data_IF_637898108677
#
_entry.id   IF_637898108677
#
_cell.length_a   1.000
_cell.length_b   1.000
_cell.length_c   1.000
_cell.angle_alpha   90.00
_cell.angle_beta   90.00
_cell.angle_gamma   90.00
#
_symmetry.space_group_name_H-M   'P 1'
#
loop_
_entity.id
_entity.type
_entity.pdbx_description
1 polymer ?
#
# COMPACT_ATOMS: atom_id res chain seq x y z
N UNK A 1 -39.87 1.27 16.41
CA UNK A 1 -39.30 0.91 17.14
C UNK A 1 -37.88 0.29 16.73
N UNK A 2 -38.69 -1.12 16.65
CA UNK A 2 -37.78 -1.97 15.89
C UNK A 2 -37.60 -1.69 14.41
N UNK A 3 -38.44 -1.13 13.40
CA UNK A 3 -38.46 -0.40 12.18
C UNK A 3 -37.54 0.35 11.83
N UNK A 4 -37.07 1.62 12.68
CA UNK A 4 -36.15 2.32 12.55
C UNK A 4 -35.07 2.04 12.70
N UNK A 5 -34.27 1.23 13.67
CA UNK A 5 -33.26 -0.17 14.11
C UNK A 5 -32.82 -0.77 13.13
N UNK A 6 -33.57 -1.46 12.47
CA UNK A 6 -33.69 -2.36 11.39
C UNK A 6 -33.12 -1.56 10.03
N UNK A 7 -33.84 -0.70 9.88
CA UNK A 7 -34.06 0.47 8.61
C UNK A 7 -32.08 0.98 8.71
N UNK A 8 -31.69 1.36 10.07
CA UNK A 8 -30.50 1.94 10.66
C UNK A 8 -29.28 1.01 10.14
N UNK A 9 -29.61 0.02 10.82
CA UNK A 9 -28.78 -1.17 10.27
C UNK A 9 -28.87 -1.79 8.94
N UNK A 10 -29.52 -1.55 8.40
CA UNK A 10 -29.71 -2.14 6.84
C UNK A 10 -29.25 -1.46 5.80
N UNK A 11 -29.33 0.14 6.16
CA UNK A 11 -28.69 1.40 5.50
C UNK A 11 -27.29 0.93 5.52
N UNK A 12 -26.76 0.75 6.67
CA UNK A 12 -24.99 0.62 6.95
C UNK A 12 -24.73 -0.41 6.32
N UNK A 13 -25.49 -1.65 6.16
CA UNK A 13 -25.03 -3.00 5.60
C UNK A 13 -24.99 -2.42 4.11
N UNK A 14 -25.82 -2.02 3.38
CA UNK A 14 -26.18 -1.43 1.99
C UNK A 14 -25.02 -0.40 1.74
N UNK A 15 -24.16 -0.04 2.68
CA UNK A 15 -23.32 1.17 2.61
C UNK A 15 -21.74 0.27 2.59
N UNK A 16 -21.78 -0.97 2.66
CA UNK A 16 -20.44 -1.99 2.23
C UNK A 16 -20.48 -1.89 0.91
N UNK A 17 -19.12 -1.75 0.64
CA UNK A 17 -18.75 -1.73 -0.83
C UNK A 17 -18.52 -2.92 -1.51
N UNK A 18 -19.16 -3.33 -2.31
CA UNK A 18 -19.40 -4.37 -3.14
C UNK A 18 -18.44 -5.42 -3.55
N UNK A 19 -17.06 -4.34 -4.17
CA UNK A 19 -16.05 -5.10 -4.44
C UNK A 19 -15.08 -5.67 -2.70
N UNK A 20 -14.33 -6.22 -2.93
CA UNK A 20 -13.70 -6.54 -1.97
C UNK A 20 -12.26 -6.75 -2.42
N UNK A 21 -11.51 -5.90 -2.76
CA UNK A 21 -9.78 -5.68 -3.21
C UNK A 21 -9.02 -6.09 -2.19
N UNK A 22 -8.09 -7.32 -2.28
CA UNK A 22 -7.67 -8.18 -0.78
C UNK A 22 -6.17 -7.35 -0.98
N UNK A 23 -5.58 -6.48 0.23
CA UNK A 23 -4.12 -5.89 0.29
C UNK A 23 -4.19 -6.30 1.60
N UNK A 24 -3.21 -7.31 1.77
CA UNK A 24 -2.57 -7.75 2.58
C UNK A 24 -1.03 -6.50 2.35
N UNK A 25 -1.47 -5.63 3.04
CA UNK A 25 -0.73 -4.61 3.37
C UNK A 25 0.79 -5.01 4.24
N UNK A 26 1.86 -4.88 3.56
CA UNK A 26 3.39 -5.14 4.50
C UNK A 26 4.10 -3.66 4.50
N UNK A 27 4.44 -3.65 6.15
CA UNK A 27 4.74 -2.71 6.51
C UNK A 27 5.96 -2.95 6.82
N UNK A 28 6.81 -1.81 6.27
CA UNK A 28 8.11 -1.83 6.34
C UNK A 28 8.76 -0.61 6.73
N UNK A 29 9.61 -0.58 7.30
CA UNK A 29 10.08 0.54 7.82
C UNK A 29 11.93 1.03 8.41
N UNK A 30 12.78 0.87 6.80
CA UNK A 30 14.08 1.63 6.69
C UNK A 30 14.94 -0.31 7.52
N UNK A 31 14.58 -1.24 7.22
CA UNK A 31 15.19 -2.64 7.81
C UNK A 31 15.71 -3.41 6.41
N UNK A 32 15.36 -2.74 5.65
CA UNK A 32 15.56 -3.61 4.04
C UNK A 32 16.82 -2.75 3.24
N UNK A 33 17.75 -2.33 3.95
CA UNK A 33 18.49 -1.48 3.34
C UNK A 33 20.12 -1.50 2.59
N UNK A 34 19.98 -3.36 2.57
CA UNK A 34 21.00 -4.11 1.82
C UNK A 34 20.48 -4.64 1.24
N UNK A 35 21.08 -5.34 -0.02
CA UNK A 35 20.46 -6.79 -0.79
C UNK A 35 20.77 -8.13 0.59
N UNK A 36 21.52 -8.07 1.40
CA UNK A 36 21.72 -9.06 2.28
C UNK A 36 20.15 -9.14 3.26
N UNK A 37 19.84 -7.95 3.45
CA UNK A 37 18.41 -7.33 4.44
C UNK A 37 17.17 -7.35 3.71
N UNK A 38 17.37 -7.50 2.19
CA UNK A 38 16.39 -7.21 1.08
C UNK A 38 14.79 -7.69 1.91
N UNK A 39 14.09 -7.20 1.77
CA UNK A 39 12.90 -7.92 2.26
C UNK A 39 12.03 -9.19 1.05
N UNK A 40 12.04 -9.98 0.98
CA UNK A 40 11.62 -10.88 0.22
C UNK A 40 9.84 -10.82 -0.11
N UNK A 41 9.17 -10.65 -1.60
CA UNK A 41 8.46 -11.13 -1.96
C UNK A 41 8.02 -12.39 -2.67
N UNK A 42 7.00 -13.03 -1.84
CA UNK A 42 6.72 -14.28 -1.81
C UNK A 42 5.85 -13.86 -3.75
N UNK A 43 5.73 -14.53 -4.22
CA UNK A 43 4.71 -14.66 -5.64
C UNK A 43 4.31 -13.46 -5.88
N UNK A 44 5.43 -13.25 -7.34
CA UNK A 44 5.26 -12.05 -8.10
C UNK A 44 4.39 -11.85 -8.74
N UNK A 45 3.15 -12.37 -9.05
CA UNK A 45 1.71 -12.17 -9.79
C UNK A 45 0.73 -12.30 -8.76
N UNK A 46 0.97 -12.33 -7.55
CA UNK A 46 0.02 -12.03 -6.86
C UNK A 46 0.33 -11.05 -6.18
N UNK A 47 -1.47 -10.08 -5.98
CA UNK A 47 -1.16 -8.75 -5.80
C UNK A 47 -0.85 -8.30 -4.57
N UNK A 48 0.23 -7.40 -4.39
CA UNK A 48 0.70 -6.90 -3.15
C UNK A 48 0.94 -5.64 -2.78
N UNK A 49 0.90 -5.29 -1.68
CA UNK A 49 0.94 -3.69 -1.58
C UNK A 49 2.21 -3.51 -0.24
N UNK A 50 3.19 -2.89 -0.32
CA UNK A 50 4.07 -2.77 0.84
C UNK A 50 4.72 -1.22 0.41
N UNK A 51 3.98 -0.91 1.98
CA UNK A 51 3.92 0.12 2.58
C UNK A 51 5.52 0.60 3.42
N UNK A 52 6.22 1.51 2.63
CA UNK A 52 7.53 2.01 3.06
C UNK A 52 8.04 3.42 3.16
N UNK A 53 9.00 3.76 3.80
CA UNK A 53 9.13 5.39 3.87
C UNK A 53 10.99 5.16 3.73
N UNK A 54 11.20 6.32 2.90
CA UNK A 54 12.87 7.11 3.10
C UNK A 54 12.30 7.76 3.94
N UNK A 55 13.72 7.34 4.93
CA UNK A 55 13.53 8.21 6.22
C UNK A 55 14.72 9.15 6.50
N UNK A 56 15.83 8.87 5.65
CA UNK A 56 17.11 9.56 5.40
C UNK A 56 17.47 9.83 4.50
N UNK A 57 18.55 10.90 3.91
CA UNK A 57 19.41 10.95 2.81
C UNK A 57 20.12 9.68 2.20
N UNK A 58 20.04 9.27 1.41
CA UNK A 58 20.90 7.89 0.77
C UNK A 58 20.46 6.89 0.79
N UNK A 59 19.25 6.95 1.80
CA UNK A 59 18.50 5.21 2.26
C UNK A 59 18.44 4.98 0.68
N UNK A 60 18.25 3.30 0.71
CA UNK A 60 17.75 2.83 -0.35
C UNK A 60 16.96 1.73 -0.12
N UNK A 61 15.76 1.03 0.03
CA UNK A 61 15.13 0.11 0.42
C UNK A 61 15.48 -1.03 -0.97
N UNK A 62 15.82 -2.36 -0.43
CA UNK A 62 15.95 -3.48 -1.49
C UNK A 62 14.61 -4.79 -1.37
N UNK A 63 14.39 -4.86 -1.76
CA UNK A 63 13.12 -6.09 -2.19
C UNK A 63 14.14 -7.15 -2.82
N UNK A 64 13.47 -8.75 -2.82
CA UNK A 64 14.21 -10.10 -3.21
C UNK A 64 12.95 -10.54 -3.81
N UNK A 65 13.33 -11.31 -4.76
CA UNK A 65 12.40 -12.44 -5.20
C UNK A 65 12.35 -13.47 -6.30
N UNK A 66 11.83 -14.52 -6.29
CA UNK A 66 12.63 -15.46 -7.15
C UNK A 66 11.48 -15.45 -8.20
N UNK A 67 11.53 -15.76 -9.39
CA UNK A 67 10.61 -16.13 -10.64
C UNK A 67 11.02 -16.80 -11.33
N UNK A 68 10.28 -17.76 -12.47
CA UNK A 68 10.77 -18.39 -13.73
C UNK A 68 10.40 -17.75 -14.66
N UNK A 69 11.37 -18.37 -16.08
CA UNK A 69 11.19 -17.61 -17.38
C UNK A 69 9.78 -17.98 -17.68
N UNK A 70 9.71 -16.97 -18.18
CA UNK A 70 8.21 -16.46 -18.78
C UNK A 70 6.91 -16.46 -17.80
N UNK A 71 7.21 -16.01 -16.62
CA UNK A 71 6.25 -15.49 -15.59
C UNK A 71 6.15 -14.05 -15.98
N UNK A 72 5.21 -12.94 -15.72
CA UNK A 72 4.73 -11.94 -15.86
C UNK A 72 4.74 -10.89 -14.55
N UNK A 73 6.19 -10.11 -14.39
CA UNK A 73 6.69 -9.25 -13.54
C UNK A 73 5.72 -8.03 -13.94
N UNK A 74 5.18 -7.48 -12.89
CA UNK A 74 4.61 -6.09 -12.50
C UNK A 74 4.41 -5.38 -11.63
N UNK A 75 5.39 -3.99 -11.51
CA UNK A 75 5.43 -3.60 -10.69
C UNK A 75 5.42 -2.21 -10.81
N UNK A 76 4.71 -1.50 -9.60
CA UNK A 76 4.17 0.23 -9.26
C UNK A 76 4.89 0.64 -8.29
N UNK A 77 5.32 1.45 -8.40
CA UNK A 77 5.24 2.85 -7.02
C UNK A 77 3.98 3.94 -7.25
N UNK A 78 3.29 3.55 -5.57
CA UNK A 78 2.38 5.14 -5.50
C UNK A 78 2.95 6.01 -4.49
N UNK A 79 2.77 6.99 -4.44
CA UNK A 79 2.95 7.78 -3.40
C UNK A 79 1.85 7.96 -2.65
N UNK A 80 1.27 8.38 -0.78
CA UNK A 80 0.37 9.25 -0.34
C UNK A 80 -0.35 10.08 -1.31
N UNK A 81 -1.19 10.67 -1.56
CA UNK A 81 -1.55 12.14 -1.88
C UNK A 81 -2.07 12.96 -0.46
N UNK A 82 -1.00 13.23 -0.19
CA UNK A 82 -1.16 13.68 1.03
C UNK A 82 0.22 15.34 0.89
N UNK A 83 -0.23 16.57 1.72
CA UNK A 83 0.63 17.89 1.06
C UNK A 83 2.28 17.14 1.23
N UNK A 84 2.66 16.38 2.28
CA UNK A 84 4.13 15.98 2.25
C UNK A 84 4.44 14.80 1.51
N UNK A 85 3.75 14.40 0.64
CA UNK A 85 4.41 12.98 0.03
C UNK A 85 4.05 13.51 -1.92
N UNK A 86 3.09 14.21 -2.10
CA UNK A 86 2.89 14.38 -3.16
C UNK A 86 3.82 14.58 -4.28
N UNK A 87 4.57 15.55 -3.99
CA UNK A 87 5.88 16.20 -4.81
C UNK A 87 7.09 15.25 -4.67
N UNK A 88 7.50 14.10 -3.35
CA UNK A 88 7.48 13.01 -3.31
C UNK A 88 8.15 12.39 -4.37
N UNK A 89 9.69 12.46 -4.92
CA UNK A 89 10.30 11.70 -6.35
C UNK A 89 10.88 10.02 -5.73
N UNK A 90 11.12 9.10 -6.48
CA UNK A 90 11.61 8.17 -6.48
C UNK A 90 12.16 7.24 -8.02
N UNK A 91 13.18 6.45 -7.78
CA UNK A 91 14.03 6.28 -8.63
C UNK A 91 13.29 4.20 -8.41
N UNK A 92 13.48 3.81 -9.37
CA UNK A 92 13.09 2.18 -9.33
C UNK A 92 13.82 1.60 -9.85
N UNK A 93 15.16 0.67 -9.59
CA UNK A 93 15.70 0.05 -10.15
C UNK A 93 15.31 -1.30 -10.08
N UNK A 94 15.10 -2.34 -10.86
CA UNK A 94 15.32 -3.79 -11.37
C UNK A 94 15.77 -4.64 -11.52
N UNK A 95 16.53 -5.60 -10.85
CA UNK A 95 18.52 -6.04 -11.32
C UNK A 95 17.93 -7.57 -11.17
N UNK A 96 19.11 -8.43 -11.77
CA UNK A 96 19.42 -9.85 -11.46
C UNK A 96 19.72 -10.60 -13.27
N UNK A 97 19.24 -11.76 -13.52
CA UNK A 97 19.32 -11.88 -14.80
C UNK A 97 18.25 -11.60 -15.68
N UNK A 98 18.57 -10.35 -16.12
CA UNK A 98 18.03 -9.97 -17.26
C UNK A 98 18.95 -10.10 -18.83
N UNK A 99 18.53 -9.90 -20.01
CA UNK A 99 19.51 -9.95 -20.78
C UNK A 99 19.95 -8.20 -20.75
N UNK A 100 19.03 -7.18 -20.84
CA UNK A 100 19.59 -5.91 -20.81
C UNK A 100 20.29 -5.24 -19.43
N UNK A 101 21.43 -4.73 -20.33
CA UNK A 101 22.65 -3.89 -19.13
C UNK A 101 21.87 -2.78 -18.08
N UNK A 102 22.10 -2.47 -17.24
CA UNK A 102 21.85 -1.01 -16.57
C UNK A 102 22.64 -0.49 -17.10
N UNK A 103 21.72 1.18 -16.60
CA UNK A 103 22.87 2.38 -17.18
C UNK A 103 23.89 2.61 -16.23
N UNK A 104 25.00 2.57 -16.49
CA UNK A 104 27.01 2.77 -15.53
C UNK A 104 26.57 3.30 -14.73
N UNK A 105 25.83 4.77 -14.70
CA UNK A 105 25.71 5.11 -13.13
C UNK A 105 24.46 4.82 -12.05
N UNK A 106 24.13 3.73 -12.30
CA UNK A 106 23.70 2.94 -11.05
C UNK A 106 24.20 1.48 -11.34
N UNK A 107 25.35 1.29 -11.89
CA UNK A 107 26.36 -0.36 -11.02
C UNK A 107 26.49 -0.25 -10.04
N UNK A 108 27.02 1.01 -9.15
CA UNK A 108 27.65 1.00 -7.96
C UNK A 108 26.33 0.54 -6.73
N UNK A 109 25.23 0.59 -7.46
CA UNK A 109 24.19 0.56 -5.91
C UNK A 109 23.97 -0.87 -6.31
N UNK A 110 24.32 -1.36 -7.75
CA UNK A 110 23.22 -2.68 -7.70
C UNK A 110 24.03 -4.19 -7.62
N UNK A 111 25.91 -3.67 -7.22
CA UNK A 111 26.76 -4.74 -7.37
C UNK A 111 26.43 -5.55 -6.45
N UNK A 112 26.34 -6.94 -6.98
CA UNK A 112 27.53 -7.01 -8.48
C UNK A 112 27.00 -7.77 -9.30
N UNK A 113 25.53 -7.24 -9.59
CA UNK A 113 25.24 -6.86 -10.62
C UNK A 113 24.97 -6.02 -11.91
N UNK A 114 24.72 -6.55 -13.25
CA UNK A 114 25.32 -6.06 -14.34
C UNK A 114 23.98 -5.26 -15.38
N UNK A 115 22.87 -5.96 -14.80
CA UNK A 115 21.80 -6.53 -15.90
C UNK A 115 20.40 -6.50 -15.26
N UNK A 116 19.59 -5.25 -15.88
CA UNK A 116 18.15 -5.00 -15.42
C UNK A 116 17.98 -3.44 -16.32
N UNK A 117 16.88 -2.73 -15.20
CA UNK A 117 16.50 -1.79 -15.68
C UNK A 117 16.18 -0.62 -14.90
N UNK A 118 16.33 0.75 -15.67
CA UNK A 118 16.40 1.47 -14.71
C UNK A 118 15.00 2.36 -15.05
N UNK A 119 14.03 2.74 -13.97
CA UNK A 119 12.74 3.20 -13.97
C UNK A 119 12.98 4.74 -13.37
N UNK A 120 13.10 5.88 -14.17
CA UNK A 120 13.46 7.22 -13.62
C UNK A 120 12.18 7.51 -13.01
N UNK A 121 11.93 8.44 -12.20
CA UNK A 121 10.99 9.31 -11.79
C UNK A 121 10.20 9.91 -12.67
N UNK A 122 8.90 9.30 -12.91
CA UNK A 122 7.92 9.69 -13.49
C UNK A 122 7.10 10.65 -13.58
N UNK A 123 7.13 11.65 -14.09
CA UNK A 123 6.06 13.18 -14.02
C UNK A 123 4.28 12.96 -13.82
N UNK A 124 4.16 11.80 -13.58
CA UNK A 124 2.61 11.00 -13.94
C UNK A 124 1.88 11.93 -12.33
N UNK A 125 0.91 12.45 -12.61
CA UNK A 125 0.15 12.66 -11.49
C UNK A 125 -1.25 12.54 -11.28
N UNK A 126 -1.41 11.07 -11.75
CA UNK A 126 -2.72 10.85 -11.56
C UNK A 126 -2.82 10.03 -10.78
N UNK A 127 -4.51 10.59 -10.01
CA UNK A 127 -4.94 10.07 -8.66
C UNK A 127 -5.56 8.93 -8.90
N UNK A 128 -5.14 7.92 -8.03
CA UNK A 128 -5.89 6.81 -7.38
C UNK A 128 -6.46 6.94 -6.21
N UNK A 129 -7.52 6.53 -6.06
CA UNK A 129 -8.36 6.59 -5.04
C UNK A 129 -8.90 5.26 -4.70
N UNK A 130 -8.49 4.38 -3.44
CA UNK A 130 -8.19 3.11 -2.56
C UNK A 130 -9.23 3.15 -1.86
N UNK A 131 -11.13 2.22 -2.42
CA UNK A 131 -12.20 2.96 -1.52
C UNK A 131 -11.96 1.68 0.03
N UNK A 132 -11.16 0.90 0.39
CA UNK A 132 -11.57 -0.24 1.09
C UNK A 132 -10.71 0.90 2.34
N UNK A 133 -9.82 0.81 2.54
CA UNK A 133 -8.43 1.93 3.19
C UNK A 133 -9.07 3.67 3.09
N UNK A 134 -10.20 3.71 1.90
CA UNK A 134 -10.54 5.44 1.93
C UNK A 134 -9.06 6.27 1.42
N UNK A 135 -8.37 5.59 0.93
CA UNK A 135 -6.77 6.82 1.23
C UNK A 135 -7.16 7.23 -0.22
N UNK A 136 -5.77 7.74 -0.69
CA UNK A 136 -5.95 8.03 -1.95
C UNK A 136 -4.31 8.66 -1.90
N UNK A 137 -3.74 8.16 -3.34
CA UNK A 137 -2.54 7.97 -3.96
C UNK A 137 -2.25 8.97 -5.19
N UNK A 138 -0.97 8.75 -5.55
CA UNK A 138 -0.44 9.59 -7.17
C UNK A 138 0.27 8.48 -7.51
N UNK A 139 -0.45 8.34 -8.47
CA UNK A 139 0.93 6.66 -9.28
C UNK A 139 2.03 7.84 -9.78
N UNK A 140 3.62 7.05 -9.20
CA UNK A 140 4.51 7.43 -10.05
C UNK A 140 4.74 6.96 -11.08
N UNK A 141 5.55 5.63 -11.02
CA UNK A 141 6.18 4.44 -11.89
C UNK A 141 5.49 3.10 -11.84
N UNK A 142 5.67 3.09 -13.13
CA UNK A 142 5.08 1.76 -13.51
C UNK A 142 6.10 0.85 -14.71
N UNK A 143 6.28 -0.96 -14.30
CA UNK A 143 6.85 -1.53 -15.18
C UNK A 143 6.03 -2.85 -15.05
N UNK A 144 6.19 -3.63 -16.41
CA UNK A 144 5.95 -4.60 -16.78
C UNK A 144 6.67 -5.49 -17.67
N UNK A 145 7.57 -6.20 -16.97
CA UNK A 145 8.36 -7.34 -17.56
C UNK A 145 8.31 -8.96 -17.64
N UNK A 146 8.61 -9.14 -19.12
CA UNK A 146 8.30 -10.94 -19.12
C UNK A 146 9.79 -11.15 -17.97
N UNK A 147 9.75 -12.44 -17.44
CA UNK A 147 11.15 -12.89 -16.58
C UNK A 147 12.12 -13.67 -17.32
N UNK A 148 12.93 -13.36 -18.17
CA UNK A 148 13.94 -13.98 -19.26
C UNK A 148 14.57 -15.54 -18.87
N UNK A 149 15.05 -15.32 -17.51
CA UNK A 149 15.90 -16.55 -17.08
C UNK A 149 14.67 -16.97 -15.53
N UNK A 150 14.92 -18.50 -14.78
CA UNK A 150 14.81 -18.94 -14.03
C UNK A 150 15.83 -18.00 -12.53
N UNK A 151 15.26 -17.48 -11.71
CA UNK A 151 16.66 -16.94 -10.79
C UNK A 151 16.13 -15.96 -9.79
N UNK A 152 16.87 -15.48 -8.78
CA UNK A 152 16.32 -14.45 -8.02
C UNK A 152 16.79 -12.89 -8.63
N UNK A 153 15.67 -12.17 -8.34
CA UNK A 153 15.90 -10.95 -8.75
C UNK A 153 15.75 -9.63 -7.60
N UNK A 154 16.07 -8.64 -7.62
CA UNK A 154 15.39 -7.99 -7.06
C UNK A 154 15.27 -6.10 -7.36
N UNK A 155 14.43 -5.65 -6.55
CA UNK A 155 13.66 -4.10 -6.67
C UNK A 155 14.78 -3.20 -5.47
N UNK A 156 15.37 -2.39 -6.06
CA UNK A 156 16.09 -0.82 -4.72
C UNK A 156 14.85 0.11 -5.93
N UNK A 157 14.81 0.41 -4.38
CA UNK A 157 13.88 2.14 -4.84
C UNK A 157 14.55 3.00 -3.82
N UNK A 158 14.58 3.92 -4.49
CA UNK A 158 15.58 5.27 -3.19
C UNK A 158 14.87 7.02 -3.59
N UNK A 159 15.53 7.73 -2.96
CA UNK A 159 15.19 8.88 -3.40
C UNK A 159 16.53 9.78 -4.32
N UNK A 160 16.71 9.89 -5.90
CA UNK A 160 17.76 10.51 -5.73
C UNK A 160 18.17 12.17 -5.76
N UNK A 161 17.07 12.88 -5.12
CA UNK A 161 17.44 14.12 -4.48
C UNK A 161 17.47 14.40 -3.04
N UNK A 162 18.17 13.01 -2.42
CA UNK A 162 17.75 13.73 -0.77
C UNK A 162 15.94 13.57 -0.25
N UNK A 163 15.58 13.86 -0.87
CA UNK A 163 14.16 13.86 -0.13
C UNK A 163 13.22 12.54 0.86
N UNK A 164 12.88 12.95 1.71
CA UNK A 164 12.56 11.82 2.78
C UNK A 164 10.54 11.86 1.70
N UNK A 165 9.99 11.09 2.63
CA UNK A 165 8.57 10.26 2.08
C UNK A 165 8.26 8.97 2.01
N UNK A 166 7.25 8.61 2.07
CA UNK A 166 6.42 7.48 1.97
C UNK A 166 5.69 7.15 0.75
N UNK A 167 5.92 5.89 0.45
CA UNK A 167 5.66 5.05 -0.96
C UNK A 167 4.99 4.03 -0.62
N UNK A 168 4.39 3.50 -1.70
CA UNK A 168 3.85 2.21 -1.88
C UNK A 168 4.32 1.59 -2.68
N UNK A 169 5.20 0.19 -3.02
CA UNK A 169 5.44 -0.57 -3.57
C UNK A 169 4.34 -1.29 -4.14
N UNK A 170 3.78 -1.44 -5.29
CA UNK A 170 2.50 -2.76 -5.69
C UNK A 170 3.50 -3.72 -6.53
N UNK A 171 3.18 -5.32 -6.14
CA UNK A 171 3.64 -6.06 -7.40
C UNK A 171 2.71 -6.99 -7.38
N UNK A 172 2.80 -7.87 -8.39
CA UNK A 172 1.64 -8.50 -9.06
C UNK A 172 0.00 -7.90 -9.55
N UNK A 173 -0.55 -8.42 -10.37
CA UNK A 173 -1.80 -7.89 -10.13
C UNK A 173 -3.32 -9.28 -10.07
N UNK A 174 -2.86 -10.05 -10.21
CA UNK A 174 -3.76 -11.45 -9.49
C UNK A 174 -4.02 -11.30 -8.06
N UNK A 175 -5.38 -11.20 -7.86
CA UNK A 175 -5.84 -10.88 -6.39
C UNK A 175 -6.48 -12.70 -5.67
N UNK A 176 -5.52 -12.72 -4.87
CA UNK A 176 -5.95 -14.20 -4.21
C UNK A 176 -7.15 -13.42 -2.95
N UNK A 177 -8.40 -14.20 -3.01
CA UNK A 177 -9.53 -13.63 -1.87
C UNK A 177 -10.18 -14.72 -1.27
N UNK A 178 -10.31 -14.05 0.27
CA UNK A 178 -10.33 -15.13 1.12
C UNK A 178 -11.52 -14.76 2.11
N UNK A 179 -12.27 -15.68 2.72
CA UNK A 179 -13.27 -15.23 3.91
C UNK A 179 -12.06 -14.63 5.07
N UNK A 180 -11.09 -14.74 5.47
CA UNK A 180 -10.12 -14.21 6.33
C UNK A 180 -9.60 -13.23 6.36
N UNK A 181 -9.87 -12.35 4.70
CA UNK A 181 -9.54 -10.91 4.70
C UNK A 181 -10.74 -10.26 5.11
N UNK A 182 -12.01 -10.52 4.73
CA UNK A 182 -12.96 -9.70 5.10
C UNK A 182 -13.28 -9.64 6.52
N UNK A 183 -12.61 -10.57 7.35
CA UNK A 183 -12.47 -10.70 8.89
C UNK A 183 -11.55 -9.45 9.46
N UNK A 184 -10.24 -9.68 8.53
CA UNK A 184 -9.33 -8.97 9.26
C UNK A 184 -9.22 -7.32 8.00
N UNK A 185 -10.23 -6.72 7.83
CA UNK A 185 -10.42 -5.61 7.23
C UNK A 185 -10.66 -4.64 8.02
N UNK A 186 -11.02 -4.53 9.36
CA UNK A 186 -11.11 -3.27 9.74
C UNK A 186 -9.87 -3.14 10.93
N UNK A 187 -8.88 -4.20 10.84
CA UNK A 187 -7.82 -4.05 11.40
C UNK A 187 -6.58 -3.21 10.28
N UNK A 188 -6.95 -3.85 9.00
CA UNK A 188 -6.04 -3.06 7.49
C UNK A 188 -6.71 -1.76 7.59
N UNK A 189 -7.59 -1.40 7.48
CA UNK A 189 -8.32 0.07 7.69
C UNK A 189 -7.27 0.65 8.38
N UNK A 190 -7.68 0.36 9.44
CA UNK A 190 -7.09 1.23 10.79
C UNK A 190 -5.54 1.34 10.82
N UNK A 191 -4.81 0.45 10.48
CA UNK A 191 -3.58 0.22 10.10
C UNK A 191 -2.54 1.25 8.71
N UNK A 192 -3.39 0.64 7.72
CA UNK A 192 -3.21 2.12 6.71
C UNK A 192 -3.66 3.18 6.76
N UNK A 193 -4.88 3.62 7.57
CA UNK A 193 -5.21 4.86 8.30
C UNK A 193 -4.15 5.66 9.18
N UNK A 194 -3.65 4.53 9.90
CA UNK A 194 -3.09 5.30 10.88
C UNK A 194 -1.26 5.28 10.43
N UNK A 195 -1.15 4.86 9.16
CA UNK A 195 0.25 5.21 8.62
C UNK A 195 -0.16 6.06 7.35
N UNK A 196 -0.94 6.84 7.09
CA UNK A 196 -0.78 7.55 6.42
C UNK A 196 -1.44 9.16 7.27
N UNK A 197 -1.91 8.94 8.17
CA UNK A 197 -2.10 9.85 9.36
C UNK A 197 -2.70 9.09 10.41
N UNK A 198 -1.84 9.22 11.50
CA UNK A 198 -1.59 8.34 12.72
C UNK A 198 -3.13 9.14 13.84
N UNK A 199 -3.59 10.56 13.31
CA UNK A 199 -4.99 11.15 14.36
C UNK A 199 -5.87 10.72 13.35
N UNK A 200 -5.90 10.29 12.16
CA UNK A 200 -7.46 9.72 11.15
C UNK A 200 -8.40 8.43 11.81
N UNK A 201 -7.51 7.56 12.00
CA UNK A 201 -8.39 6.80 12.32
C UNK A 201 -8.92 6.75 14.40
N UNK A 202 -8.11 7.49 15.47
CA UNK A 202 -8.61 7.91 16.23
C UNK A 202 -9.91 8.80 16.05
N UNK A 203 -10.05 9.74 15.65
CA UNK A 203 -10.66 10.54 15.01
C UNK A 203 -11.97 10.11 14.69
N UNK A 204 -12.22 9.76 13.60
CA UNK A 204 -13.01 8.70 13.57
C UNK A 204 -13.90 7.69 14.71
N UNK A 205 -12.63 7.19 15.68
CA UNK A 205 -13.16 6.45 16.50
C UNK A 205 -13.69 7.20 17.34
N UNK A 206 -13.51 8.84 17.82
CA UNK A 206 -13.97 9.43 18.67
C UNK A 206 -15.41 10.05 18.43
N UNK A 207 -15.76 10.12 17.26
CA UNK A 207 -16.59 10.53 16.36
C UNK A 207 -18.06 9.68 16.50
N UNK A 208 -17.36 8.28 16.22
CA UNK A 208 -18.39 7.09 16.51
C UNK A 208 -18.52 6.97 18.24
N UNK A 209 -17.69 7.11 18.74
CA UNK A 209 -18.17 7.29 20.61
C UNK A 209 -19.38 7.88 20.51
N UNK A 210 -18.37 9.38 20.56
CA UNK A 210 -19.63 10.53 20.48
C UNK A 210 -21.10 10.04 20.24
N UNK A 211 -21.50 9.39 18.86
CA UNK A 211 -22.43 9.39 18.05
C UNK A 211 -23.04 8.34 18.68
N UNK A 212 -22.58 6.89 19.00
CA UNK A 212 -23.32 6.43 19.93
C UNK A 212 -23.66 6.86 21.72
N UNK A 213 -22.68 7.70 22.08
CA UNK A 213 -23.38 8.17 23.78
C UNK A 213 -24.82 8.84 23.39
N UNK A 214 -24.74 9.96 22.24
CA UNK A 214 -26.13 10.87 22.01
C UNK A 214 -26.99 10.06 21.73
N UNK A 215 -27.07 8.73 21.22
CA UNK A 215 -28.12 7.89 21.11
C UNK A 215 -28.77 7.31 21.86
N UNK A 216 -27.95 6.74 22.85
CA UNK A 216 -27.96 6.39 24.13
C UNK A 216 -28.74 6.98 24.78
N UNK A 217 -28.30 8.89 24.79
CA UNK A 217 -29.48 9.24 25.10
C UNK A 217 -30.38 9.64 24.81
N UNK A 218 -30.69 9.37 23.55
CA UNK A 218 -32.13 9.54 22.84
C UNK A 218 -32.56 8.76 23.48
N UNK A 219 -32.09 7.53 23.05
CA UNK A 219 -33.17 6.17 23.28
C UNK A 219 -33.53 6.05 25.13
N UNK A 220 -32.47 6.67 25.76
CA UNK A 220 -33.01 7.00 27.16
C UNK A 220 -34.26 7.85 27.94
N UNK A 221 -34.08 8.70 26.62
CA UNK A 221 -35.22 9.86 27.00
C UNK A 221 -36.41 9.62 26.58
N UNK A 222 -36.32 8.96 25.33
CA UNK A 222 -37.54 8.15 25.41
C UNK A 222 -38.36 6.91 25.93
N UNK A 223 -37.69 6.31 26.41
CA UNK A 223 -38.06 5.35 27.74
C UNK A 223 -38.61 5.80 28.59
N UNK A 224 -38.18 7.34 29.17
CA UNK A 224 -38.84 7.81 30.27
C UNK A 224 -40.13 8.73 29.94
N UNK A 225 -40.53 9.25 28.56
CA UNK A 225 -41.53 9.55 28.38
C UNK A 225 -42.87 8.39 27.79
N UNK A 226 -42.40 7.49 28.45
CA UNK A 226 -43.61 6.12 27.89
C UNK A 226 -44.05 5.89 29.35
N UNK A 227 -43.65 5.98 30.16
CA UNK A 227 -43.80 5.40 31.90
C UNK A 227 -44.78 6.72 32.64
N UNK A 228 -45.12 7.55 31.74
CA UNK A 228 -46.09 8.20 31.58
C UNK A 228 -47.47 8.40 31.54
#
# INVERSE_FOLDING_TARGET
MKKISCFILLTLLLLLPNTIYAHQGIFINGTNNSIDESHEIEDIEESKAIYSRILEEGQIDYYTFTAQEGQVFYSQIMVPNTERDRDFMLMKLVFGPFDDLIPNEYLDLVAPFEHGYAVEPGNNRTRFFEPFTQTSYIKKQQISLEIPEDGQYFIAVYNPFGQTGSYVLTVGKEESFGVQELLQYPATWFRVNYWFNPLRPFSILFIILVLLYLLFRILRSRRKKKRF
#
